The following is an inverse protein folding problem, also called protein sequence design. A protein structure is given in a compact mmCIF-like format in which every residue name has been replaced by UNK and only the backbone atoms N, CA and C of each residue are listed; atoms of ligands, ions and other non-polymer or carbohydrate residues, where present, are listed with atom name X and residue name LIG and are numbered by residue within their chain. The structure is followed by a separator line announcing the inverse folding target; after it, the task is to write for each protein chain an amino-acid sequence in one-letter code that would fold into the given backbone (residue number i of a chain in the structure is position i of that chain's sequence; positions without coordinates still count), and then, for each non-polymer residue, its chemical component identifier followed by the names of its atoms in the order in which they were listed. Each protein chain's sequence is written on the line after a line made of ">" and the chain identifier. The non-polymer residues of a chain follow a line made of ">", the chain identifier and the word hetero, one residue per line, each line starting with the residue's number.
data_IF_884454439560
#
_entry.id   IF_884454439560
#
_cell.length_a   1.000
_cell.length_b   1.000
_cell.length_c   1.000
_cell.angle_alpha   90.00
_cell.angle_beta   90.00
_cell.angle_gamma   90.00
#
_symmetry.space_group_name_H-M   'P 1'
#
loop_
_entity.id
_entity.type
_entity.pdbx_description
1 polymer ?
#
# COMPACT_ATOMS: atom_id res chain seq x y z
N UNK A 1 4.72 22.78 32.15
CA UNK A 1 4.53 21.49 32.68
C UNK A 1 3.03 20.83 32.56
N UNK A 2 2.10 21.58 32.98
CA UNK A 2 0.94 21.52 32.77
C UNK A 2 0.19 20.05 31.83
N UNK A 3 0.52 20.61 30.54
CA UNK A 3 0.18 20.59 29.20
C UNK A 3 0.96 18.78 29.31
N UNK A 4 2.43 18.63 29.40
CA UNK A 4 2.37 17.26 29.49
C UNK A 4 2.23 16.42 30.83
N UNK A 5 1.48 16.75 31.97
CA UNK A 5 1.39 15.88 32.70
C UNK A 5 -0.06 15.92 32.21
N UNK A 6 -0.81 16.26 31.90
CA UNK A 6 -2.46 16.56 31.00
C UNK A 6 -2.56 15.18 29.88
N UNK A 7 -1.23 15.52 29.33
CA UNK A 7 -1.26 14.44 28.15
C UNK A 7 -0.77 13.12 28.85
N UNK A 8 0.04 12.82 29.86
CA UNK A 8 0.98 11.80 30.46
C UNK A 8 -1.04 10.95 31.44
N UNK A 9 -1.56 11.76 32.00
CA UNK A 9 -3.05 11.62 32.72
C UNK A 9 -4.01 11.07 31.60
N UNK A 10 -3.86 11.20 30.02
CA UNK A 10 -5.00 10.63 29.21
C UNK A 10 -4.49 9.57 28.63
N UNK A 11 -3.41 9.24 28.14
CA UNK A 11 -2.53 7.82 28.05
C UNK A 11 -3.05 6.88 28.78
N UNK A 12 -2.71 7.36 30.75
CA UNK A 12 -2.90 6.65 31.46
C UNK A 12 -4.18 5.86 31.53
N UNK A 13 -5.21 6.72 31.38
CA UNK A 13 -6.23 6.56 31.68
C UNK A 13 -6.87 5.68 30.09
N UNK A 14 -6.66 5.94 29.39
CA UNK A 14 -6.80 5.56 27.81
C UNK A 14 -6.44 4.21 27.98
N UNK A 15 -4.80 3.78 28.80
CA UNK A 15 -4.53 2.66 28.47
C UNK A 15 -5.45 1.66 29.76
N UNK A 16 -5.80 2.54 30.63
CA UNK A 16 -6.35 1.27 31.53
C UNK A 16 -7.58 0.94 31.51
N UNK A 17 -8.65 1.90 30.28
CA UNK A 17 -9.75 1.48 29.90
C UNK A 17 -9.49 0.40 28.67
N UNK A 18 -8.30 0.45 27.92
CA UNK A 18 -7.96 -0.65 27.25
C UNK A 18 -8.00 -2.26 27.90
N UNK A 19 -7.26 -1.98 28.74
CA UNK A 19 -6.92 -3.23 29.45
C UNK A 19 -8.49 -3.53 30.30
N UNK A 20 -8.90 -2.95 30.31
CA UNK A 20 -10.71 -2.72 31.38
C UNK A 20 -11.58 -3.96 30.42
N UNK A 21 -11.26 -3.18 29.27
CA UNK A 21 -11.81 -3.86 27.90
C UNK A 21 -11.73 -5.02 27.60
N UNK A 22 -10.13 -5.45 27.76
CA UNK A 22 -10.24 -6.85 27.36
C UNK A 22 -10.04 -7.43 28.34
N UNK A 23 -10.24 -7.66 29.52
CA UNK A 23 -10.50 -8.45 30.83
C UNK A 23 -12.25 -8.39 30.46
N UNK A 24 -12.62 -7.69 30.31
CA UNK A 24 -14.15 -7.82 30.30
C UNK A 24 -15.03 -8.51 29.22
N UNK A 25 -14.19 -8.47 28.36
CA UNK A 25 -14.26 -8.66 26.75
C UNK A 25 -13.45 -9.59 26.19
N UNK A 26 -12.86 -10.75 26.44
CA UNK A 26 -12.11 -11.57 26.18
C UNK A 26 -11.74 -12.54 25.17
N UNK A 27 -13.15 -12.74 24.83
CA UNK A 27 -14.27 -13.82 23.39
C UNK A 27 -13.74 -12.88 22.45
N UNK A 28 -14.26 -11.61 22.16
CA UNK A 28 -14.18 -10.74 21.17
C UNK A 28 -12.98 -10.28 20.71
N UNK A 29 -11.67 -10.00 21.89
CA UNK A 29 -10.26 -10.05 22.00
C UNK A 29 -10.08 -11.20 21.24
N UNK A 30 -9.74 -12.69 21.51
CA UNK A 30 -9.37 -14.11 21.47
C UNK A 30 -10.31 -13.80 19.46
N UNK A 31 -11.29 -13.58 19.52
CA UNK A 31 -11.65 -13.70 17.93
C UNK A 31 -11.41 -13.27 16.93
N UNK A 32 -11.13 -11.85 17.46
CA UNK A 32 -10.04 -10.42 16.56
C UNK A 32 -8.66 -11.33 16.56
N UNK A 33 -8.24 -11.42 17.59
CA UNK A 33 -6.84 -12.73 17.43
C UNK A 33 -7.05 -13.91 16.24
N UNK A 34 -7.73 -14.56 16.72
CA UNK A 34 -7.59 -16.34 16.09
C UNK A 34 -8.48 -15.19 13.92
N UNK A 35 -9.06 -14.15 13.72
CA UNK A 35 -9.17 -13.88 12.72
C UNK A 35 -8.07 -13.09 12.07
N UNK A 36 -7.54 -12.17 12.79
CA UNK A 36 -6.25 -11.67 12.23
C UNK A 36 -4.83 -12.80 12.09
N UNK A 37 -4.73 -13.74 12.75
CA UNK A 37 -3.67 -14.70 11.98
C UNK A 37 -4.13 -15.57 11.43
N UNK A 38 -5.03 -15.87 11.28
CA UNK A 38 -6.04 -16.24 9.98
C UNK A 38 -5.83 -15.49 8.80
N UNK A 39 -6.54 -14.32 8.70
CA UNK A 39 -6.04 -13.61 7.49
C UNK A 39 -4.50 -13.06 7.10
N UNK A 40 -3.53 -13.63 8.05
CA UNK A 40 -1.83 -13.55 8.13
C UNK A 40 -1.41 -14.66 7.45
N UNK A 41 -1.99 -16.04 8.02
CA UNK A 41 -1.66 -17.19 7.33
C UNK A 41 -2.09 -17.57 6.29
N UNK A 42 -3.21 -17.28 5.82
CA UNK A 42 -4.06 -17.45 4.74
C UNK A 42 -4.17 -16.77 3.26
N UNK A 43 -3.49 -15.32 3.90
CA UNK A 43 -3.56 -14.33 2.49
C UNK A 43 -2.53 -13.70 2.22
N UNK A 44 -1.88 -12.72 3.88
CA UNK A 44 -0.97 -11.63 3.32
C UNK A 44 0.64 -12.35 3.62
N UNK A 45 0.80 -13.45 4.30
CA UNK A 45 2.40 -14.35 3.79
C UNK A 45 2.47 -14.75 2.99
N UNK A 46 1.52 -15.53 2.16
CA UNK A 46 1.59 -16.30 0.98
C UNK A 46 1.97 -14.95 -0.15
N UNK A 47 1.20 -13.74 -0.32
CA UNK A 47 1.22 -13.13 -1.25
C UNK A 47 2.29 -11.97 -0.81
N UNK A 48 2.29 -11.56 0.15
CA UNK A 48 3.42 -10.28 0.55
C UNK A 48 4.88 -10.81 0.50
N UNK A 49 5.42 -12.06 1.39
CA UNK A 49 6.43 -12.31 1.75
C UNK A 49 7.33 -12.58 0.23
N UNK A 50 6.85 -13.01 -0.50
CA UNK A 50 7.65 -13.13 -2.10
C UNK A 50 8.05 -12.11 -2.44
N UNK A 51 6.46 -11.22 -2.72
CA UNK A 51 6.95 -9.72 -3.18
C UNK A 51 7.94 -8.71 -2.59
N UNK A 52 7.84 -9.16 -0.67
CA UNK A 52 8.99 -8.36 -0.26
C UNK A 52 10.19 -8.52 -0.40
N UNK A 53 10.72 -9.89 -0.87
CA UNK A 53 11.69 -10.64 -1.01
C UNK A 53 12.73 -10.49 -2.22
N UNK A 54 11.74 -10.20 -3.53
CA UNK A 54 12.07 -9.56 -4.58
C UNK A 54 12.27 -7.95 -4.74
N UNK A 55 11.28 -7.60 -3.68
CA UNK A 55 11.55 -5.77 -3.68
C UNK A 55 13.15 -5.45 -3.12
N UNK A 56 12.89 -6.36 -2.36
CA UNK A 56 14.55 -5.85 -1.70
C UNK A 56 15.71 -6.16 -2.17
N UNK A 57 15.43 -7.36 -2.75
CA UNK A 57 16.61 -8.13 -3.64
C UNK A 57 17.05 -7.01 -4.98
N UNK A 58 15.78 -6.36 -5.64
CA UNK A 58 15.93 -5.87 -6.63
C UNK A 58 16.73 -4.44 -6.06
N UNK A 59 16.24 -3.88 -4.95
CA UNK A 59 17.16 -2.72 -4.43
C UNK A 59 18.18 -2.94 -4.27
N UNK A 60 18.65 -4.09 -3.31
CA UNK A 60 20.12 -4.97 -2.51
C UNK A 60 21.05 -4.74 -4.03
N UNK A 61 20.76 -5.81 -5.27
CA UNK A 61 21.37 -5.63 -6.81
C UNK A 61 21.34 -4.40 -6.91
N UNK A 62 20.87 -3.46 -6.73
CA UNK A 62 21.37 -2.22 -7.47
C UNK A 62 20.56 -1.62 -8.99
N UNK A 63 19.30 -2.63 -9.03
CA UNK A 63 18.24 -2.43 -10.16
C UNK A 63 17.69 -1.08 -9.89
N UNK A 64 17.11 -0.93 -8.98
CA UNK A 64 16.87 0.28 -9.00
C UNK A 64 17.51 1.48 -9.59
N UNK A 65 18.84 1.30 -9.16
CA UNK A 65 19.71 2.66 -9.94
C UNK A 65 18.98 2.66 -11.42
N UNK A 66 19.39 1.77 -11.98
CA UNK A 66 18.93 1.26 -13.46
C UNK A 66 17.41 1.59 -14.27
N UNK A 67 16.99 1.36 -13.31
CA UNK A 67 15.26 1.98 -13.53
C UNK A 67 15.13 3.39 -13.25
N UNK A 68 15.48 3.95 -12.48
CA UNK A 68 15.98 5.42 -12.28
C UNK A 68 16.83 6.18 -13.62
N UNK A 69 17.48 5.25 -13.65
CA UNK A 69 18.36 6.10 -14.88
C UNK A 69 17.49 5.97 -16.25
N UNK A 70 16.18 4.92 -16.38
CA UNK A 70 15.44 4.92 -17.75
C UNK A 70 14.24 6.07 -17.36
N UNK A 71 13.53 5.75 -16.42
CA UNK A 71 12.48 6.54 -15.56
C UNK A 71 11.63 7.25 -14.75
N UNK A 72 13.49 7.56 -14.00
CA UNK A 72 13.32 8.95 -13.44
C UNK A 72 13.13 10.10 -13.69
N UNK A 73 13.41 10.40 -15.00
CA UNK A 73 12.78 11.81 -15.69
C UNK A 73 11.53 12.02 -15.71
N UNK A 74 10.52 11.19 -16.03
CA UNK A 74 9.33 10.66 -16.35
C UNK A 74 8.70 11.30 -14.39
N UNK A 75 9.42 9.79 -13.28
CA UNK A 75 9.06 10.01 -11.70
C UNK A 75 9.27 11.12 -11.66
N UNK A 76 10.40 11.91 -12.23
CA UNK A 76 10.36 13.72 -11.70
C UNK A 76 9.53 14.42 -12.12
N UNK A 77 9.07 14.42 -13.41
CA UNK A 77 8.03 15.08 -14.59
C UNK A 77 6.67 14.88 -13.61
N UNK A 78 5.99 13.66 -13.58
CA UNK A 78 4.83 13.46 -12.94
C UNK A 78 4.24 13.30 -11.74
N UNK A 79 5.81 12.66 -10.87
CA UNK A 79 5.26 12.76 -9.18
C UNK A 79 6.47 13.97 -8.82
N UNK A 80 6.73 14.60 -8.97
CA UNK A 80 7.99 15.14 -8.29
C UNK A 80 8.85 14.77 -7.54
N UNK A 81 9.28 13.79 -7.69
CA UNK A 81 10.02 12.50 -7.12
C UNK A 81 11.40 12.95 -7.68
N UNK A 82 12.96 12.58 -6.83
CA UNK A 82 13.71 12.66 -7.53
C UNK A 82 13.38 11.46 -8.13
N UNK A 83 14.77 11.05 -9.55
CA UNK A 83 14.98 10.04 -10.30
C UNK A 83 15.31 8.48 -8.90
N UNK A 84 15.56 8.47 -8.33
CA UNK A 84 15.85 7.62 -7.55
C UNK A 84 14.75 6.17 -6.58
N UNK A 85 14.04 7.70 -6.57
CA UNK A 85 12.15 7.69 -5.53
C UNK A 85 11.53 6.67 -7.10
N UNK A 86 11.96 6.80 -8.05
CA UNK A 86 10.88 6.00 -9.16
C UNK A 86 10.53 4.85 -8.68
N UNK A 87 11.93 4.17 -8.71
CA UNK A 87 11.68 2.57 -8.31
C UNK A 87 11.12 2.22 -6.75
N UNK A 88 11.17 2.72 -6.34
CA UNK A 88 10.07 3.00 -4.43
C UNK A 88 9.00 3.13 -5.58
N UNK A 89 8.64 4.07 -6.22
CA UNK A 89 6.76 3.91 -6.68
C UNK A 89 6.71 3.01 -7.37
N UNK A 90 7.38 2.36 -8.56
CA UNK A 90 6.95 1.40 -9.10
C UNK A 90 7.18 -0.08 -8.02
N UNK A 91 7.82 -0.26 -7.20
CA UNK A 91 7.62 -1.49 -6.39
C UNK A 91 6.18 -1.24 -5.12
N UNK A 92 6.11 0.34 -4.88
CA UNK A 92 4.88 0.26 -4.19
C UNK A 92 3.58 0.13 -4.58
N UNK A 93 3.55 0.64 -6.24
CA UNK A 93 2.52 0.10 -7.33
C UNK A 93 2.62 -1.69 -7.38
N UNK A 94 3.43 -2.17 -6.88
CA UNK A 94 3.44 -3.52 -7.66
C UNK A 94 3.09 -4.65 -6.31
N UNK A 95 3.87 -3.83 -5.26
CA UNK A 95 4.23 -5.11 -4.17
C UNK A 95 3.12 -4.46 -2.95
N UNK A 96 2.10 -3.27 -3.31
CA UNK A 96 0.97 -2.75 -2.27
C UNK A 96 1.63 -2.54 -1.11
N UNK A 97 0.89 -2.22 0.07
CA UNK A 97 1.05 -1.58 1.14
C UNK A 97 2.28 -3.27 2.21
N UNK A 98 3.26 -2.50 2.60
CA UNK A 98 4.04 -1.39 3.15
C UNK A 98 4.82 -1.27 2.16
N UNK A 99 5.13 -1.99 0.49
CA UNK A 99 6.76 -2.28 0.06
C UNK A 99 7.15 -1.07 -0.65
N UNK A 100 6.95 -0.21 -0.46
CA UNK A 100 7.11 1.11 -1.06
C UNK A 100 7.80 1.99 -0.18
N UNK A 101 6.91 1.73 0.79
CA UNK A 101 7.62 2.62 2.23
C UNK A 101 9.07 1.94 2.62
N UNK A 102 8.82 0.60 2.32
CA UNK A 102 10.68 -0.03 2.56
C UNK A 102 11.36 0.53 1.85
N UNK A 103 11.04 0.05 0.16
CA UNK A 103 11.97 0.89 -0.93
C UNK A 103 12.53 1.84 -0.58
N UNK A 104 11.91 2.82 -0.37
CA UNK A 104 11.78 4.22 0.56
C UNK A 104 13.19 4.08 1.05
N UNK A 105 13.02 3.33 2.47
CA UNK A 105 13.75 2.84 3.83
C UNK A 105 14.68 2.93 2.54
N UNK A 106 15.18 1.72 2.35
CA UNK A 106 16.52 0.90 1.77
C UNK A 106 17.20 2.37 0.89
N UNK A 107 16.65 2.70 0.00
CA UNK A 107 17.22 3.95 -0.38
C UNK A 107 17.83 4.89 0.12
N UNK A 108 16.98 5.14 1.05
CA UNK A 108 17.47 6.63 1.82
C UNK A 108 18.38 5.61 2.74
N UNK A 109 18.59 4.40 3.19
CA UNK A 109 19.77 3.62 4.43
C UNK A 109 21.26 3.74 3.13
N UNK A 110 20.76 3.76 1.77
CA UNK A 110 22.17 3.58 0.77
C UNK A 110 22.11 5.04 0.31
N UNK A 111 22.20 5.85 1.16
CA UNK A 111 22.55 7.51 0.34
C UNK A 111 21.77 8.14 -0.64
N UNK A 112 20.90 6.84 -1.23
CA UNK A 112 20.25 7.60 -3.06
C UNK A 112 19.43 8.29 -2.82
N UNK A 113 18.37 8.89 -1.65
CA UNK A 113 17.95 9.60 -1.28
C UNK A 113 18.01 10.70 -0.05
N UNK A 114 18.39 11.87 0.14
CA UNK A 114 18.59 12.77 0.95
C UNK A 114 17.07 12.54 1.71
N UNK A 115 17.06 12.79 3.39
CA UNK A 115 16.00 12.63 4.11
C UNK A 115 14.78 13.36 3.93
N UNK A 116 14.87 14.68 3.19
CA UNK A 116 13.60 15.22 3.08
C UNK A 116 12.61 14.92 1.89
N UNK A 117 13.67 14.03 0.86
CA UNK A 117 13.61 13.76 -0.35
C UNK A 117 12.60 11.81 -0.08
N UNK A 118 13.00 11.34 0.96
CA UNK A 118 12.83 10.09 1.67
C UNK A 118 11.01 10.30 2.32
N UNK A 119 11.18 11.66 3.03
CA UNK A 119 9.94 11.62 3.62
C UNK A 119 8.94 12.32 2.86
N UNK A 120 8.82 13.02 1.60
CA UNK A 120 8.29 12.86 0.96
C UNK A 120 7.62 11.84 0.08
N UNK A 121 8.89 10.69 -0.17
CA UNK A 121 8.87 9.67 -0.60
C UNK A 121 7.73 8.57 -0.31
N UNK A 122 7.95 8.39 0.50
CA UNK A 122 7.43 8.01 1.87
C UNK A 122 5.62 7.57 1.35
N UNK A 123 4.76 8.89 1.44
CA UNK A 123 3.34 8.99 1.05
C UNK A 123 3.21 8.73 -0.39
N UNK A 124 4.16 8.95 -1.16
CA UNK A 124 3.86 8.77 -2.71
C UNK A 124 3.93 7.64 -2.87
N UNK A 125 5.01 6.78 -2.50
CA UNK A 125 5.82 5.47 -3.21
C UNK A 125 4.27 4.48 -2.31
N UNK A 126 4.08 4.93 -0.88
CA UNK A 126 2.72 3.83 -0.17
C UNK A 126 1.35 3.45 -0.86
N UNK A 127 1.49 2.49 -1.89
CA UNK A 127 0.14 2.11 -2.28
C UNK A 127 -0.52 1.40 -2.48
N UNK A 128 -1.83 0.60 -2.89
CA UNK A 128 -2.24 -0.58 -2.60
C UNK A 128 -1.52 -1.15 -3.95
N UNK A 129 -1.77 -2.63 -3.76
CA UNK A 129 -1.09 -3.50 -5.29
C UNK A 129 -2.58 -4.35 -5.68
N UNK A 130 -1.80 -4.90 -7.00
CA UNK A 130 -2.67 -4.98 -8.07
C UNK A 130 -3.76 -6.40 -7.29
N UNK A 131 -2.75 -6.99 -6.54
CA UNK A 131 -3.67 -8.68 -5.75
C UNK A 131 -4.95 -8.20 -5.13
N UNK A 132 -4.43 -6.88 -4.07
CA UNK A 132 -5.83 -6.69 -3.49
C UNK A 132 -6.69 -5.33 -4.55
N UNK A 133 -6.67 -4.64 -5.56
CA UNK A 133 -7.30 -4.05 -6.33
C UNK A 133 -7.74 -5.12 -7.28
N UNK A 134 -7.42 -5.81 -7.96
CA UNK A 134 -8.22 -6.64 -8.65
C UNK A 134 -8.28 -8.04 -8.41
N UNK A 135 -7.77 -8.70 -7.37
CA UNK A 135 -8.55 -9.77 -6.84
C UNK A 135 -9.39 -9.77 -5.52
N UNK A 136 -9.12 -8.79 -4.68
CA UNK A 136 -9.89 -9.06 -3.39
C UNK A 136 -11.43 -7.99 -3.96
N UNK A 137 -10.85 -6.66 -4.45
CA UNK A 137 -11.93 -5.77 -4.52
C UNK A 137 -12.40 -5.92 -6.02
N UNK A 138 -12.36 -6.35 -7.11
CA UNK A 138 -12.51 -6.25 -8.42
C UNK A 138 -13.24 -7.89 -8.06
N UNK A 139 -12.41 -8.86 -7.68
CA UNK A 139 -13.03 -9.96 -7.80
C UNK A 139 -13.83 -10.28 -6.75
N UNK A 140 -13.54 -10.34 -5.59
CA UNK A 140 -14.26 -10.62 -4.47
C UNK A 140 -15.44 -9.41 -3.94
N UNK A 141 -14.90 -8.24 -4.03
CA UNK A 141 -16.45 -7.40 -3.23
C UNK A 141 -17.13 -6.84 -4.65
N UNK A 142 -16.78 -6.65 -5.57
CA UNK A 142 -17.68 -5.78 -6.81
C UNK A 142 -17.92 -6.97 -7.41
N UNK A 143 -17.08 -8.07 -8.10
CA UNK A 143 -17.68 -9.65 -9.10
C UNK A 143 -17.48 -8.39 -10.47
N UNK A 144 -16.45 -7.70 -10.72
CA UNK A 144 -16.66 -6.78 -12.07
C UNK A 144 -15.02 -6.48 -12.05
N UNK A 145 -14.59 -7.25 -13.14
CA UNK A 145 -13.46 -6.72 -13.12
C UNK A 145 -13.05 -5.12 -13.46
N UNK A 146 -14.22 -4.56 -14.06
CA UNK A 146 -13.85 -2.98 -14.43
C UNK A 146 -13.66 -2.15 -13.30
N UNK A 147 -13.95 -2.69 -12.21
CA UNK A 147 -14.00 -1.81 -10.77
C UNK A 147 -12.68 -1.63 -10.87
N UNK A 148 -11.84 -3.24 -10.62
CA UNK A 148 -10.22 -2.77 -9.98
C UNK A 148 -9.70 -2.41 -11.03
N UNK A 149 -10.23 -2.39 -12.67
CA UNK A 149 -9.34 -1.22 -13.50
C UNK A 149 -9.34 0.21 -13.13
N UNK A 150 -11.25 0.65 -13.05
CA UNK A 150 -11.21 2.05 -12.48
C UNK A 150 -10.20 2.58 -11.37
N UNK A 151 -10.90 1.30 -10.07
CA UNK A 151 -9.84 1.59 -8.98
C UNK A 151 -8.50 2.18 -8.99
N UNK A 152 -7.55 1.12 -9.81
CA UNK A 152 -6.76 0.94 -9.93
C UNK A 152 -6.11 2.39 -10.61
N UNK A 153 -6.32 3.02 -11.87
CA UNK A 153 -6.18 3.97 -12.75
C UNK A 153 -6.93 5.16 -11.88
N UNK A 154 -7.60 5.27 -10.99
CA UNK A 154 -8.24 6.59 -10.12
C UNK A 154 -6.69 6.50 -8.81
N UNK A 155 -6.39 5.44 -8.16
CA UNK A 155 -5.36 5.32 -7.17
C UNK A 155 -4.07 5.75 -7.97
N UNK A 156 -4.01 5.65 -9.11
CA UNK A 156 -2.94 6.21 -10.28
C UNK A 156 -2.94 7.68 -10.23
N UNK A 157 -3.96 8.23 -10.64
CA UNK A 157 -4.00 9.16 -11.08
C UNK A 157 -4.38 10.42 -9.44
N UNK A 158 -4.87 9.83 -8.28
CA UNK A 158 -5.04 10.53 -7.20
C UNK A 158 -3.84 10.91 -6.78
N UNK A 159 -2.45 9.52 -6.77
CA UNK A 159 -1.47 9.78 -5.99
C UNK A 159 -0.41 10.85 -6.72
N UNK A 160 -0.60 11.57 -8.79
CA UNK A 160 0.32 11.91 -9.22
C UNK A 160 -0.40 13.42 -8.51
N UNK A 161 -1.78 13.55 -8.82
CA UNK A 161 -2.26 14.81 -8.09
C UNK A 161 -1.89 14.97 -6.53
N UNK A 162 -1.38 14.45 -5.26
CA UNK A 162 -1.63 14.81 -4.44
C UNK A 162 0.13 15.10 -4.62
N UNK A 163 0.92 14.23 -5.36
CA UNK A 163 1.91 15.01 -5.34
C UNK A 163 1.95 16.05 -6.06
N UNK A 164 1.30 16.28 -6.95
CA UNK A 164 1.40 17.64 -7.51
C UNK A 164 0.96 18.81 -6.47
N UNK A 165 0.26 18.84 -5.45
CA UNK A 165 -0.77 19.68 -4.83
C UNK A 165 0.59 19.69 -3.53
N UNK A 166 1.26 18.90 -2.99
CA UNK A 166 2.24 18.54 -2.12
C UNK A 166 3.37 18.18 -2.05
N UNK A 167 4.03 18.28 -3.00
CA UNK A 167 5.52 18.67 -3.32
C UNK A 167 5.78 19.75 -3.93
N UNK A 168 7.06 20.15 -3.60
CA UNK A 168 8.07 21.31 -3.88
C UNK A 168 8.59 21.00 -5.03
N UNK A 169 8.64 21.80 -6.11
CA UNK A 169 9.33 21.65 -7.24
C UNK A 169 11.01 20.94 -7.32
N UNK A 170 11.53 20.39 -7.74
CA UNK A 170 12.71 19.82 -7.45
C UNK A 170 13.51 20.79 -7.88
N UNK A 171 14.69 20.85 -7.00
CA UNK A 171 15.82 21.76 -7.65
C UNK A 171 16.46 20.87 -9.04
N UNK A 172 17.41 21.83 -9.79
CA UNK A 172 18.28 21.15 -10.53
C UNK A 172 19.19 20.10 -10.11
N UNK A 173 19.92 20.43 -8.89
CA UNK A 173 20.26 19.71 -8.37
C UNK A 173 20.38 18.23 -7.78
N UNK A 174 19.14 17.86 -7.56
CA UNK A 174 17.69 16.96 -7.16
C UNK A 174 17.65 16.04 -8.51
N UNK A 175 17.23 16.89 -9.86
CA UNK A 175 17.44 16.19 -10.65
C UNK A 175 18.69 15.78 -11.50
N UNK A 176 19.46 15.88 -10.89
CA UNK A 176 20.47 15.70 -11.48
C UNK A 176 21.20 14.54 -10.96
N UNK A 177 21.17 14.41 -9.23
CA UNK A 177 21.67 13.61 -8.26
C UNK A 177 21.97 11.97 -8.83
N UNK A 178 22.88 12.03 -9.44
CA UNK A 178 22.94 10.03 -9.27
C UNK A 178 23.24 9.64 -8.03
N UNK A 179 22.96 8.58 -8.22
CA UNK A 179 22.91 7.84 -6.63
C UNK A 179 24.30 7.60 -6.79
N UNK A 180 24.91 7.63 -5.15
CA UNK A 180 26.35 6.97 -5.32
C UNK A 180 26.58 5.59 -5.65
N UNK A 181 27.39 5.04 -6.36
CA UNK A 181 27.95 3.63 -6.59
C UNK A 181 28.18 3.22 -6.04
N UNK A 182 27.28 2.35 -4.89
CA UNK A 182 27.69 1.23 -3.95
C UNK A 182 28.36 0.50 -4.83
N UNK A 183 29.22 -0.49 -4.09
CA UNK A 183 29.59 -1.69 -4.27
C UNK A 183 28.81 -2.52 -4.31
N UNK A 184 28.16 -3.60 -4.96
CA UNK A 184 27.04 -4.92 -5.44
C UNK A 184 27.32 -6.07 -4.28
N UNK A 185 26.43 -6.61 -3.26
CA UNK A 185 27.00 -7.30 -2.41
C UNK A 185 27.02 -8.45 -3.36
N UNK A 186 27.53 -9.38 -2.82
CA UNK A 186 27.20 -10.76 -3.56
C UNK A 186 26.25 -11.19 -3.83
N UNK A 187 25.31 -11.81 -4.97
CA UNK A 187 24.06 -12.64 -5.05
C UNK A 187 23.51 -13.70 -3.58
N UNK A 188 24.33 -13.89 -2.74
CA UNK A 188 24.05 -14.72 -2.10
C UNK A 188 23.75 -14.05 -0.90
N UNK A 189 25.08 -12.78 -0.30
CA UNK A 189 24.37 -11.97 0.58
C UNK A 189 23.42 -11.47 0.68
N UNK A 190 23.06 -10.95 -0.40
CA UNK A 190 21.81 -9.51 -1.12
C UNK A 190 20.98 -10.19 -0.72
N UNK A 191 20.54 -11.98 -1.43
CA UNK A 191 19.40 -13.03 -1.30
C UNK A 191 19.40 -13.01 -0.03
N UNK A 192 20.41 -13.26 0.80
CA UNK A 192 20.17 -13.88 2.28
C UNK A 192 19.55 -12.49 3.56
N UNK A 193 20.03 -11.30 2.81
CA UNK A 193 19.38 -9.93 3.39
C UNK A 193 18.11 -10.09 3.14
N UNK A 194 17.80 -9.64 2.06
CA UNK A 194 16.41 -9.72 1.22
C UNK A 194 15.36 -10.41 2.13
N UNK A 195 16.03 -11.72 2.21
CA UNK A 195 15.15 -12.69 2.68
C UNK A 195 14.85 -12.27 4.50
N UNK A 196 16.16 -11.64 4.95
CA UNK A 196 16.02 -11.45 6.42
C UNK A 196 15.17 -9.90 6.35
N UNK A 197 15.28 -9.06 5.84
CA UNK A 197 13.94 -7.98 5.28
C UNK A 197 12.66 -8.62 5.56
N UNK A 198 12.68 -9.49 3.91
CA UNK A 198 11.12 -9.24 4.29
C UNK A 198 10.49 -10.41 5.01
N UNK A 199 11.02 -11.51 5.77
CA UNK A 199 10.73 -11.84 7.04
C UNK A 199 9.87 -10.69 8.40
N UNK A 200 11.03 -9.67 8.41
CA UNK A 200 10.70 -8.78 9.48
C UNK A 200 9.51 -8.07 8.80
N UNK A 201 9.55 -7.69 7.67
CA UNK A 201 8.34 -7.17 7.23
C UNK A 201 7.07 -7.39 7.37
N UNK A 202 7.05 -8.49 7.04
CA UNK A 202 5.86 -9.68 7.13
C UNK A 202 5.77 -9.75 8.43
N UNK A 203 5.94 -10.03 9.20
CA UNK A 203 6.01 -10.01 10.91
C UNK A 203 5.32 -9.01 11.04
N UNK A 204 5.76 -8.06 10.81
CA UNK A 204 5.63 -6.09 11.79
C UNK A 204 3.95 -6.18 10.99
N UNK A 205 3.73 -6.59 9.20
CA UNK A 205 2.41 -6.68 9.36
C UNK A 205 1.01 -7.38 9.40
N UNK A 206 1.34 -8.77 9.85
CA UNK A 206 1.03 -9.49 10.79
C UNK A 206 0.72 -9.11 12.42
N UNK A 207 1.68 -8.41 12.94
CA UNK A 207 0.89 -7.69 14.09
C UNK A 207 0.15 -7.00 13.78
N UNK A 208 0.36 -5.60 13.17
CA UNK A 208 -0.73 -4.65 13.23
C UNK A 208 -1.72 -5.02 12.99
N UNK A 209 -2.28 -5.83 11.70
CA UNK A 209 -3.24 -6.37 11.04
C UNK A 209 -4.11 -7.14 12.46
N UNK A 210 -2.94 -8.26 13.03
CA UNK A 210 -3.81 -8.50 14.50
C UNK A 210 -4.40 -7.73 15.14
N UNK A 211 -3.41 -6.83 15.69
CA UNK A 211 -4.19 -6.05 16.32
C UNK A 211 -5.36 -4.78 15.70
N UNK A 212 -5.35 -4.57 15.29
CA UNK A 212 -6.30 -3.79 14.13
C UNK A 212 -7.71 -4.78 13.81
N UNK A 213 -7.34 -6.16 13.58
CA UNK A 213 -8.70 -6.68 13.65
C UNK A 213 -9.35 -6.90 14.68
N UNK A 214 -8.59 -6.98 16.18
CA UNK A 214 -8.92 -6.75 17.45
C UNK A 214 -10.19 -5.74 17.72
N UNK A 215 -9.31 -4.69 17.39
CA UNK A 215 -10.19 -3.12 17.81
C UNK A 215 -11.82 -2.98 16.45
N UNK A 216 -11.32 -3.75 15.54
CA UNK A 216 -12.60 -3.81 14.79
C UNK A 216 -13.78 -4.33 14.68
N UNK A 217 -13.38 -5.85 15.60
CA UNK A 217 -13.63 -6.58 16.71
C UNK A 217 -14.65 -5.80 17.38
N UNK A 218 -14.16 -4.93 18.31
CA UNK A 218 -14.56 -3.91 19.51
C UNK A 218 -15.60 -3.09 19.19
N UNK A 219 -15.20 -2.45 17.80
CA UNK A 219 -15.83 -1.32 16.94
C UNK A 219 -17.05 -2.11 16.75
N UNK A 220 -17.60 -3.39 16.33
CA UNK A 220 -18.80 -3.64 16.02
C UNK A 220 -19.26 -4.43 17.07
N UNK A 221 -18.41 -5.17 18.19
CA UNK A 221 -19.90 -5.13 19.38
C UNK A 221 -20.04 -3.55 19.66
N UNK A 222 -19.38 -2.65 19.64
CA UNK A 222 -19.44 -1.14 20.82
C UNK A 222 -20.98 -0.90 19.57
N UNK A 223 -20.51 -0.67 18.34
CA UNK A 223 -21.69 -0.38 17.13
C UNK A 223 -23.24 -1.52 17.00
N UNK A 224 -22.93 -2.55 17.64
CA UNK A 224 -23.87 -3.51 17.56
C UNK A 224 -24.71 -3.23 16.51
N UNK A 225 -26.23 -3.14 16.84
CA UNK A 225 -27.42 -2.95 16.12
C UNK A 225 -27.20 -1.39 15.19
N UNK A 226 -26.76 -0.49 15.85
CA UNK A 226 -26.67 1.13 15.54
C UNK A 226 -25.88 1.09 14.48
N UNK A 227 -24.77 0.18 14.37
CA UNK A 227 -23.59 0.84 13.04
C UNK A 227 -25.20 0.54 11.52
N UNK A 228 -25.12 1.26 10.85
CA UNK A 228 -25.69 1.39 9.46
C UNK A 228 -24.97 0.55 8.94
N UNK A 229 -25.72 -0.47 7.68
CA UNK A 229 -24.81 -1.22 6.76
C UNK A 229 -24.15 -0.01 6.07
N UNK A 230 -24.77 0.65 5.57
CA UNK A 230 -24.26 1.69 4.78
C UNK A 230 -23.24 2.93 5.24
N UNK A 231 -23.37 2.87 7.09
CA UNK A 231 -21.79 3.52 7.26
C UNK A 231 -20.74 2.58 8.21
N UNK A 232 -21.19 1.20 8.26
CA UNK A 232 -20.32 0.23 8.29
C UNK A 232 -18.35 -0.01 7.46
N UNK A 233 -18.67 0.47 6.30
CA UNK A 233 -17.67 0.71 5.66
C UNK A 233 -16.59 1.60 5.81
N UNK A 234 -17.10 2.95 5.92
CA UNK A 234 -15.95 3.92 6.50
C UNK A 234 -15.62 3.90 7.49
N UNK A 235 -16.26 3.71 8.66
CA UNK A 235 -16.11 3.15 10.16
C UNK A 235 -15.15 1.95 10.49
N UNK A 236 -15.30 1.05 9.59
CA UNK A 236 -14.30 0.17 9.62
C UNK A 236 -13.06 0.23 8.93
N UNK A 237 -12.88 0.51 7.81
CA UNK A 237 -11.94 1.29 6.65
C UNK A 237 -11.31 1.91 7.34
N UNK A 238 -11.94 3.15 8.26
CA UNK A 238 -10.65 4.34 8.85
C UNK A 238 -9.89 3.00 9.96
N UNK A 239 -10.16 2.22 10.26
CA UNK A 239 -9.48 1.33 11.20
C UNK A 239 -9.03 0.49 10.27
N UNK A 240 -9.20 -0.38 9.41
CA UNK A 240 -8.70 -1.44 8.40
C UNK A 240 -8.95 -1.23 7.30
N UNK A 241 -8.21 -1.28 6.23
CA UNK A 241 -8.95 -1.58 4.51
C UNK A 241 -9.73 -2.54 4.80
N UNK A 242 -9.39 -3.74 4.96
CA UNK A 242 -10.00 -5.14 4.16
C UNK A 242 -11.39 -5.24 5.03
N UNK A 243 -11.36 -4.88 6.30
CA UNK A 243 -12.55 -4.87 6.88
C UNK A 243 -13.69 -4.02 6.47
N UNK A 244 -13.33 -2.34 5.91
CA UNK A 244 -14.06 -1.54 5.63
C UNK A 244 -14.75 -1.95 4.07
N UNK A 245 -13.85 -2.31 3.31
CA UNK A 245 -14.05 -2.27 1.65
C UNK A 245 -14.84 -4.25 1.98
N UNK A 246 -14.78 -5.28 3.01
CA UNK A 246 -15.46 -6.61 2.80
C UNK A 246 -17.24 -5.82 3.09
N UNK A 247 -17.47 -5.14 4.11
CA UNK A 247 -18.29 -4.35 4.30
C UNK A 247 -19.31 -3.42 3.21
N UNK A 248 -18.44 -3.16 2.60
CA UNK A 248 -19.12 -2.74 1.17
C UNK A 248 -19.82 -3.84 0.35
N UNK A 249 -20.10 -4.84 0.33
CA UNK A 249 -20.76 -6.20 -0.11
C UNK A 249 -22.26 -6.29 0.63
N UNK A 250 -22.46 -5.78 1.59
CA UNK A 250 -24.01 -5.74 2.42
C UNK A 250 -24.12 -4.32 2.79
N UNK A 251 -23.61 -3.33 2.20
CA UNK A 251 -24.45 -1.77 2.00
C UNK A 251 -24.79 -1.61 0.70
N UNK A 252 -25.98 -1.04 1.32
CA UNK A 252 -27.46 -0.59 0.36
C UNK A 252 -26.99 0.30 -0.90
N UNK A 253 -25.89 1.14 -0.68
CA UNK A 253 -25.90 2.34 -1.14
C UNK A 253 -25.84 2.06 -2.87
N UNK A 254 -25.77 2.87 -4.01
CA UNK A 254 -25.76 3.03 -5.37
C UNK A 254 -24.56 2.34 -5.53
N UNK A 255 -23.70 2.08 -6.26
CA UNK A 255 -22.78 1.57 -7.12
C UNK A 255 -21.74 2.39 -7.25
N UNK A 256 -22.01 3.62 -7.80
CA UNK A 256 -21.22 4.64 -7.50
C UNK A 256 -20.45 5.13 -6.09
N UNK A 257 -21.71 5.23 -4.89
CA UNK A 257 -21.02 5.16 -3.64
C UNK A 257 -20.25 4.50 -3.01
N UNK A 258 -20.87 3.20 -3.58
CA UNK A 258 -19.77 2.03 -2.85
C UNK A 258 -18.52 1.90 -2.96
N UNK A 259 -18.14 2.57 -4.95
CA UNK A 259 -17.00 2.67 -5.74
C UNK A 259 -16.14 3.93 -5.07
N UNK A 260 -16.31 4.29 -4.66
CA UNK A 260 -16.19 6.46 -4.17
C UNK A 260 -15.64 6.20 -2.52
N UNK A 261 -16.04 4.76 -2.11
CA UNK A 261 -15.88 4.66 -0.48
C UNK A 261 -14.83 3.77 -0.79
N UNK A 262 -14.71 2.50 -1.95
CA UNK A 262 -13.49 1.75 -2.12
C UNK A 262 -12.15 2.61 -2.60
N UNK A 263 -12.14 3.57 -3.45
CA UNK A 263 -11.49 4.48 -3.74
C UNK A 263 -10.87 5.63 -2.86
N UNK A 264 -11.67 6.06 -1.93
CA UNK A 264 -11.20 6.66 -0.76
C UNK A 264 -10.22 5.85 0.18
N UNK A 265 -10.79 4.22 1.06
CA UNK A 265 -10.16 3.83 1.56
C UNK A 265 -9.19 3.10 0.96
N UNK A 266 -8.72 2.65 -0.12
CA UNK A 266 -7.52 1.95 -0.89
C UNK A 266 -6.91 3.35 -0.96
N UNK A 267 -7.00 4.73 -1.26
CA UNK A 267 -5.97 5.53 -0.99
C UNK A 267 -5.42 5.50 0.01
N UNK A 268 -6.33 5.76 0.55
CA UNK A 268 -6.09 6.34 2.73
C UNK A 268 -5.50 4.81 2.98
N UNK A 269 -5.94 4.21 3.36
CA UNK A 269 -5.31 2.49 4.04
C UNK A 269 -5.99 2.26 5.18
N UNK A 270 -6.41 3.47 5.81
CA UNK A 270 -6.91 3.46 7.39
C UNK A 270 -5.75 3.43 7.75
N UNK A 271 -6.29 3.00 9.39
CA UNK A 271 -5.30 3.76 10.52
C UNK A 271 -3.96 2.61 10.53
N UNK A 272 -4.59 1.53 10.07
CA UNK A 272 -3.60 -0.16 10.36
C UNK A 272 -2.45 -0.04 8.86
N UNK A 273 -2.84 0.77 8.21
CA UNK A 273 -1.83 0.65 7.33
C UNK A 273 -0.90 1.71 7.45
N UNK A 274 -1.15 2.83 8.15
CA UNK A 274 -0.73 4.02 8.65
C UNK A 274 0.18 3.49 9.33
N UNK A 275 -0.22 3.05 9.85
CA UNK A 275 0.55 2.47 11.51
C UNK A 275 1.91 1.49 10.89
N UNK A 276 1.11 0.94 10.49
CA UNK A 276 2.43 -0.20 9.74
C UNK A 276 3.53 0.83 8.58
N UNK A 277 2.92 1.71 7.87
CA UNK A 277 4.00 2.59 6.79
C UNK A 277 4.66 3.41 8.08
N UNK A 278 4.28 3.68 9.14
CA UNK A 278 5.19 4.44 9.68
C UNK A 278 5.91 3.57 10.37
N UNK A 279 5.82 2.57 11.56
CA UNK A 279 6.70 1.78 11.59
C UNK A 279 7.75 1.45 10.74
N UNK A 280 7.57 0.88 9.96
CA UNK A 280 8.43 0.75 8.28
C UNK A 280 9.20 1.70 7.91
N UNK A 281 9.19 3.18 7.89
CA UNK A 281 9.67 4.27 8.19
C UNK A 281 10.53 4.57 9.00
N UNK A 282 10.07 4.08 10.03
CA UNK A 282 10.89 4.24 11.49
C UNK A 282 12.42 3.25 11.89
N UNK A 283 11.99 2.35 11.04
CA UNK A 283 13.18 1.22 11.12
C UNK A 283 14.46 1.60 10.29
N UNK A 284 14.02 2.89 9.01
CA UNK A 284 14.74 3.54 8.58
C UNK A 284 15.44 4.62 9.23
N UNK A 285 14.89 5.13 10.38
CA UNK A 285 14.86 6.93 10.57
C UNK A 285 14.22 7.84 10.38
N UNK A 286 12.98 7.06 9.62
CA UNK A 286 12.58 8.45 8.74
C UNK A 286 11.00 8.78 9.80
N UNK A 287 10.50 9.95 9.86
CA UNK A 287 9.43 9.98 10.64
C UNK A 287 7.88 9.67 9.89
N UNK A 288 7.61 9.84 8.66
CA UNK A 288 6.79 9.97 7.97
C UNK A 288 5.47 10.92 8.58
N UNK A 289 5.86 11.99 9.01
CA UNK A 289 5.15 12.58 9.64
C UNK A 289 3.63 13.53 8.59
N UNK A 290 3.96 13.52 7.00
CA UNK A 290 3.04 13.97 5.90
C UNK A 290 2.51 13.07 5.82
N UNK A 291 2.32 11.10 5.84
CA UNK A 291 2.05 10.46 5.80
C UNK A 291 0.22 10.44 5.69
N UNK A 292 0.00 10.65 6.84
CA UNK A 292 -1.76 10.84 7.20
C UNK A 292 -2.08 11.74 6.31
N UNK A 293 -1.95 13.10 6.49
CA UNK A 293 -1.91 13.76 5.66
C UNK A 293 -2.56 13.71 4.28
N UNK A 294 -1.14 13.02 3.82
CA UNK A 294 -0.95 12.88 1.93
C UNK A 294 -2.29 11.87 1.62
N UNK A 295 -2.29 10.82 2.65
CA UNK A 295 -3.29 9.49 2.25
C UNK A 295 -4.50 10.26 2.35
N UNK A 296 -4.40 11.00 3.12
CA UNK A 296 -6.39 11.65 3.79
C UNK A 296 -6.37 12.52 2.47
N UNK A 297 -5.56 13.18 1.56
CA UNK A 297 -5.65 14.08 0.71
C UNK A 297 -5.98 12.82 -0.71
N UNK A 298 -5.19 11.83 -0.87
CA UNK A 298 -5.06 11.10 -1.64
C UNK A 298 -6.54 10.55 -1.85
N UNK A 299 -7.23 9.91 -0.56
CA UNK A 299 -8.15 9.34 -0.37
C UNK A 299 -9.47 10.30 -0.86
N UNK A 300 -9.59 11.45 -0.42
CA UNK A 300 -10.67 12.38 -0.97
C UNK A 300 -10.33 13.10 -2.73
N UNK A 301 -9.24 13.08 -3.21
CA UNK A 301 -9.19 13.19 -4.95
C UNK A 301 -9.52 12.09 -5.32
N UNK A 302 -9.36 10.51 -4.59
CA UNK A 302 -9.74 9.39 -5.64
C UNK A 302 -11.15 8.91 -5.12
N UNK A 303 -12.21 9.34 -4.64
CA UNK A 303 -13.37 9.26 -4.39
C UNK A 303 -13.89 10.79 -5.13
N UNK A 304 -13.30 11.46 -5.59
CA UNK A 304 -13.85 12.65 -6.36
C UNK A 304 -13.48 12.56 -7.79
N UNK A 305 -12.53 11.81 -8.06
CA UNK A 305 -12.22 11.24 -9.37
C UNK A 305 -13.44 10.08 -10.06
N UNK A 306 -13.40 9.17 -8.87
CA UNK A 306 -14.29 8.39 -8.94
C UNK A 306 -15.62 8.77 -9.40
N UNK A 307 -16.23 9.93 -8.49
CA UNK A 307 -17.66 10.16 -8.96
C UNK A 307 -17.71 10.89 -10.23
N UNK A 308 -16.16 11.36 -11.08
CA UNK A 308 -16.20 12.30 -12.03
C UNK A 308 -16.50 11.24 -12.88
N UNK A 309 -16.17 10.02 -12.87
CA UNK A 309 -15.29 9.03 -14.32
C UNK A 309 -16.56 7.93 -13.81
N UNK A 310 -17.32 7.95 -12.92
CA UNK A 310 -18.29 6.25 -12.94
C UNK A 310 -19.77 6.89 -14.01
N UNK A 311 -19.58 7.65 -14.45
CA UNK A 311 -20.79 7.97 -15.41
C UNK A 311 -20.77 7.69 -16.73
N UNK A 312 -19.17 7.86 -16.77
CA UNK A 312 -18.71 7.86 -18.38
C UNK A 312 -18.30 6.50 -18.66
N UNK A 313 -18.53 4.97 -17.29
CA UNK A 313 -18.13 3.91 -17.71
C UNK A 313 -19.50 2.92 -17.17
N UNK A 314 -20.43 3.26 -16.89
CA UNK A 314 -21.75 2.91 -16.57
C UNK A 314 -21.43 1.73 -15.40
N UNK A 315 -21.05 2.15 -14.17
CA UNK A 315 -20.76 1.48 -13.48
C UNK A 315 -21.94 0.94 -12.40
N UNK A 316 -22.78 1.59 -12.90
CA UNK A 316 -24.36 1.01 -12.64
C UNK A 316 -24.88 -0.60 -12.66
N UNK A 317 -24.14 -1.43 -13.94
CA UNK A 317 -24.11 -2.18 -14.32
C UNK A 317 -23.66 -3.76 -13.23
N UNK A 318 -22.25 -2.79 -12.66
CA UNK A 318 -21.02 -3.79 -12.11
C UNK A 318 -21.41 -4.42 -10.66
N UNK A 319 -22.52 -3.91 -10.52
CA UNK A 319 -22.53 -4.24 -8.85
C UNK A 319 -24.49 -5.02 -9.23
N UNK A 320 -24.39 -5.92 -9.91
CA UNK A 320 -25.73 -6.95 -10.27
C UNK A 320 -24.98 -8.26 -9.57
N UNK A 321 -26.36 -9.03 -9.29
CA UNK A 321 -25.83 -9.83 -7.94
C UNK A 321 -25.51 -11.30 -9.12
N UNK A 322 -24.28 -11.46 -9.59
CA UNK A 322 -23.58 -12.43 -10.20
C UNK A 322 -23.75 -13.86 -9.39
N UNK A 323 -24.51 -14.87 -9.82
CA UNK A 323 -24.32 -16.18 -9.49
C UNK A 323 -23.40 -16.84 -9.95
N UNK A 324 -21.54 -16.58 -9.39
CA UNK A 324 -20.96 -17.17 -10.44
C UNK A 324 -19.20 -16.68 -10.20
N UNK A 325 -18.87 -16.67 -8.58
CA UNK A 325 -17.80 -16.16 -8.76
C UNK A 325 -16.61 -16.85 -8.62
N UNK A 326 -16.95 -17.87 -9.26
CA UNK A 326 -15.56 -18.88 -9.42
C UNK A 326 -14.40 -19.11 -10.44
N UNK A 327 -14.92 -17.94 -11.44
CA UNK A 327 -13.94 -17.84 -12.23
C UNK A 327 -12.60 -16.70 -13.13
N UNK A 328 -12.87 -15.47 -11.71
CA UNK A 328 -12.33 -14.42 -11.98
C UNK A 328 -10.63 -14.68 -11.03
N UNK A 329 -10.75 -15.62 -10.44
CA UNK A 329 -9.06 -15.94 -9.60
C UNK A 329 -8.39 -16.69 -10.85
N UNK A 330 -8.71 -16.97 -11.92
CA UNK A 330 -8.03 -17.85 -13.13
C UNK A 330 -7.36 -16.48 -13.91
N UNK A 331 -8.35 -15.31 -13.89
CA UNK A 331 -7.96 -14.33 -14.90
C UNK A 331 -7.17 -13.19 -14.95
N UNK A 332 -6.46 -13.04 -13.43
CA UNK A 332 -5.49 -11.96 -12.96
C UNK A 332 -4.24 -12.63 -12.55
N UNK A 333 -3.97 -13.87 -12.78
CA UNK A 333 -3.07 -15.05 -12.75
C UNK A 333 -1.89 -14.53 -14.34
N UNK A 334 -2.91 -15.07 -15.44
CA UNK A 334 -2.46 -14.83 -16.76
C UNK A 334 -1.70 -13.30 -17.01
N UNK A 335 -2.79 -12.43 -16.77
CA UNK A 335 -2.53 -11.01 -16.81
C UNK A 335 -1.16 -10.72 -15.86
N UNK A 336 -1.02 -10.60 -14.68
CA UNK A 336 0.24 -10.47 -13.57
C UNK A 336 1.14 -11.82 -14.61
N UNK A 337 1.47 -12.83 -15.01
CA UNK A 337 2.33 -13.74 -15.37
C UNK A 337 2.78 -13.08 -17.00
N UNK A 338 1.57 -12.19 -17.58
CA UNK A 338 1.62 -11.06 -19.02
C UNK A 338 2.59 -9.75 -18.43
N UNK A 339 2.33 -9.68 -17.65
CA UNK A 339 2.56 -7.69 -17.43
C UNK A 339 4.37 -8.75 -16.57
N UNK A 340 5.05 -9.44 -16.07
CA UNK A 340 5.96 -9.97 -15.50
C UNK A 340 6.57 -11.14 -16.64
N UNK A 341 6.19 -11.37 -17.78
CA UNK A 341 6.74 -11.86 -19.31
C UNK A 341 7.31 -11.05 -20.34
N UNK A 342 6.59 -9.72 -20.09
CA UNK A 342 6.91 -8.45 -21.18
C UNK A 342 7.69 -8.07 -20.58
N UNK A 343 8.35 -7.71 -19.14
CA UNK A 343 9.49 -7.00 -17.83
C UNK A 343 10.53 -8.35 -18.43
N UNK A 344 10.40 -9.51 -18.12
CA UNK A 344 11.78 -10.16 -18.85
C UNK A 344 12.30 -10.38 -20.41
N UNK A 345 10.69 -10.43 -21.02
CA UNK A 345 11.70 -10.38 -22.50
C UNK A 345 11.97 -9.16 -23.05
N UNK A 346 11.48 -7.79 -22.25
CA UNK A 346 12.35 -6.88 -22.47
C UNK A 346 13.69 -6.80 -22.35
N UNK A 347 13.91 -7.15 -20.53
CA UNK A 347 14.77 -7.15 -20.23
C UNK A 347 15.97 -8.01 -20.87
N UNK A 348 15.73 -9.16 -21.03
CA UNK A 348 16.51 -10.24 -22.07
C UNK A 348 16.66 -9.77 -23.37
N UNK A 349 15.40 -8.89 -24.20
CA UNK A 349 15.94 -8.48 -25.06
C UNK A 349 17.16 -7.06 -25.68
N UNK A 350 17.00 -6.91 -24.12
CA UNK A 350 18.02 -5.76 -23.75
C UNK A 350 19.40 -6.08 -22.92
N UNK A 351 19.25 -7.18 -22.78
CA UNK A 351 20.53 -7.52 -21.83
C UNK A 351 21.69 -8.28 -23.32
N UNK A 352 20.85 -9.29 -24.14
CA UNK A 352 21.55 -9.37 -25.40
C UNK A 352 22.11 -8.38 -26.31
N UNK A 353 21.53 -7.27 -26.19
CA UNK A 353 22.12 -5.83 -27.13
C UNK A 353 23.40 -5.65 -26.15
N UNK A 354 23.47 -5.17 -24.80
CA UNK A 354 24.79 -4.99 -24.27
C UNK A 354 26.21 -5.88 -24.04
N UNK A 355 25.24 -7.51 -24.18
CA UNK A 355 26.69 -8.23 -24.44
C UNK A 355 26.89 -8.64 -25.79
N UNK A 356 26.22 -7.70 -27.23
CA UNK A 356 26.48 -7.68 -28.10
C UNK A 356 27.59 -6.52 -28.28
N UNK A 357 27.30 -5.64 -27.92
CA UNK A 357 28.11 -3.80 -27.70
C UNK A 357 28.96 -4.05 -26.90
N UNK A 358 29.36 -4.88 -25.66
CA UNK A 358 30.62 -4.77 -25.18
C UNK A 358 31.86 -6.42 -25.59
N UNK A 359 31.44 -6.44 -27.01
CA UNK A 359 32.73 -7.22 -27.82
C UNK A 359 33.25 -6.08 -29.17
N UNK A 360 33.89 -5.41 -28.78
CA UNK A 360 34.70 -4.26 -29.54
C UNK A 360 35.85 -4.23 -28.47
#
# INVERSE_FOLDING_TARGET
>A
MQRRRGRMLAQGLGLAAAFGVLIALPQTAAEGVRSGLTLCGQVILPSLFPFFVCSNLFVLLGFSARVSARFGGLAARLLRLPPNAGSAFVIGMTGGYPAGVQAVGLLYERGELSRDEAEHALAVCNQAGPSFIFGFLGGAVFAHPGAGALLCGVQLAAAVLTCRLTAKPLTAAQRAHSAPQQAQPDFAAAFSEAVRRAGMSAIHVCMFVTVFSVLSGYLRLAAGAHLPADAAPLALGALELSAGCAALRACTLAPVWKLCIASFLLSFGGLSILAQSRAAAADAGLEGRQLPGCKMLQGAIAAALTLLLAPLVQVERWCAPTLGASTMMETAGPVMLLLSSVLLLYFRKKYHSILREGRV
#
